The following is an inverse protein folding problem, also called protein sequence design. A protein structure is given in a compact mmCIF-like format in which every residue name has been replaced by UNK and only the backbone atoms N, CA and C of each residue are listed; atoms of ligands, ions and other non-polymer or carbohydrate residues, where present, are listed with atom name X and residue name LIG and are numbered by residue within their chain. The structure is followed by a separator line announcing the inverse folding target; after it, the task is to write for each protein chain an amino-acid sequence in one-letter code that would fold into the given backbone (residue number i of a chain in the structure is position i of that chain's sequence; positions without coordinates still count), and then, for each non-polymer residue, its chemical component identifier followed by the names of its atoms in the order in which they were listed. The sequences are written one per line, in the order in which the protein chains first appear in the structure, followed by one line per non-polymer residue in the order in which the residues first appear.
data_IF_129117380334
#
_entry.id   IF_129117380334
#
_cell.length_a   1.000
_cell.length_b   1.000
_cell.length_c   1.000
_cell.angle_alpha   90.00
_cell.angle_beta   90.00
_cell.angle_gamma   90.00
#
_symmetry.space_group_name_H-M   'P 1'
#
loop_
_entity.id
_entity.type
_entity.pdbx_description
1 polymer ?
#
# COMPACT_ATOMS: atom_id res chain seq x y z
N UNK A 1 -2.61 16.25 -35.72
CA UNK A 1 -4.05 15.51 -34.81
C UNK A 1 -3.79 15.08 -33.44
N UNK A 2 -4.73 16.06 -32.91
CA UNK A 2 -4.84 16.13 -31.56
C UNK A 2 -5.88 14.70 -31.10
N UNK A 3 -5.12 14.16 -30.29
CA UNK A 3 -5.69 12.92 -29.46
C UNK A 3 -6.31 13.72 -27.98
N UNK A 4 -8.13 14.10 -28.07
CA UNK A 4 -9.15 14.45 -27.77
C UNK A 4 -9.32 13.52 -26.24
N UNK A 5 -8.53 14.28 -25.13
CA UNK A 5 -8.47 13.80 -23.93
C UNK A 5 -9.75 13.12 -22.72
N UNK A 6 -10.91 12.83 -23.51
CA UNK A 6 -12.16 12.93 -23.08
C UNK A 6 -12.71 11.65 -22.99
N UNK A 7 -12.08 10.65 -23.15
CA UNK A 7 -12.24 8.86 -22.94
C UNK A 7 -11.84 7.84 -22.03
N UNK A 8 -11.07 8.97 -20.82
CA UNK A 8 -10.59 7.71 -20.04
C UNK A 8 -11.45 7.01 -18.95
N UNK A 9 -11.35 5.80 -19.47
CA UNK A 9 -12.86 5.32 -18.61
C UNK A 9 -12.15 4.91 -17.04
N UNK A 10 -12.34 5.71 -16.06
CA UNK A 10 -12.03 5.97 -14.64
C UNK A 10 -12.29 4.34 -14.15
N UNK A 11 -11.42 3.35 -13.99
CA UNK A 11 -11.92 2.02 -13.32
C UNK A 11 -12.01 2.00 -11.72
N UNK A 12 -13.21 2.92 -11.69
CA UNK A 12 -13.82 3.31 -10.44
C UNK A 12 -14.11 1.63 -9.80
N UNK A 13 -15.36 1.26 -10.51
CA UNK A 13 -15.94 0.30 -10.44
C UNK A 13 -16.01 -1.57 -10.69
N UNK A 14 -15.34 -1.97 -9.32
CA UNK A 14 -15.21 -3.48 -9.69
C UNK A 14 -15.99 -4.12 -8.25
N UNK A 15 -17.46 -3.78 -7.79
CA UNK A 15 -18.04 -4.62 -6.85
C UNK A 15 -19.41 -4.71 -6.79
N UNK A 16 -20.40 -3.79 -7.39
CA UNK A 16 -21.49 -3.76 -7.50
C UNK A 16 -22.32 -3.77 -8.58
N UNK A 17 -23.17 -4.87 -8.55
CA UNK A 17 -24.01 -5.66 -9.88
C UNK A 17 -24.57 -4.31 -11.28
N UNK A 18 -24.31 -4.28 -12.05
CA UNK A 18 -24.61 -3.45 -13.12
C UNK A 18 -25.97 -2.98 -13.62
N UNK A 19 -26.92 -3.68 -12.88
CA UNK A 19 -28.44 -3.92 -12.83
C UNK A 19 -29.12 -2.72 -12.09
N UNK A 20 -28.70 -2.90 -10.88
CA UNK A 20 -29.22 -1.84 -9.54
C UNK A 20 -28.80 -0.07 -10.09
N UNK A 21 -27.33 -0.22 -9.52
CA UNK A 21 -26.87 1.25 -9.41
C UNK A 21 -26.81 1.62 -10.96
N UNK A 22 -26.47 0.82 -12.09
CA UNK A 22 -26.27 1.06 -13.50
C UNK A 22 -27.41 2.46 -13.72
N UNK A 23 -29.16 2.10 -12.93
CA UNK A 23 -30.29 3.03 -13.55
C UNK A 23 -30.08 4.04 -12.86
N UNK A 24 -30.25 3.83 -11.52
CA UNK A 24 -29.72 5.26 -11.13
C UNK A 24 -28.98 6.12 -11.58
N UNK A 25 -27.61 5.60 -11.99
CA UNK A 25 -26.56 6.18 -12.65
C UNK A 25 -27.13 6.95 -14.33
N UNK A 26 -28.02 6.30 -14.79
CA UNK A 26 -28.66 6.77 -15.60
C UNK A 26 -29.88 7.95 -15.37
N UNK A 27 -30.30 7.42 -14.15
CA UNK A 27 -31.27 8.40 -14.17
C UNK A 27 -30.99 9.93 -13.90
N UNK A 28 -30.08 9.71 -12.59
CA UNK A 28 -29.45 10.93 -12.25
C UNK A 28 -28.53 11.76 -13.37
N UNK A 29 -28.27 11.19 -14.32
CA UNK A 29 -27.94 11.93 -15.32
C UNK A 29 -28.21 12.47 -16.01
N UNK A 30 -29.47 12.09 -16.45
CA UNK A 30 -30.85 12.47 -17.28
C UNK A 30 -31.45 13.26 -16.57
N UNK A 31 -31.27 13.75 -15.18
CA UNK A 31 -31.92 14.56 -14.72
C UNK A 31 -31.30 15.57 -14.49
N UNK A 32 -29.69 15.27 -14.90
CA UNK A 32 -28.53 16.43 -14.05
C UNK A 32 -28.56 16.30 -12.71
N UNK A 33 -29.19 15.49 -11.71
CA UNK A 33 -29.31 15.95 -10.42
C UNK A 33 -27.54 15.60 -9.60
N UNK A 34 -27.86 16.15 -8.86
CA UNK A 34 -26.45 16.24 -7.88
C UNK A 34 -25.98 14.85 -6.92
N UNK A 35 -25.17 14.06 -7.61
CA UNK A 35 -24.70 12.65 -6.55
C UNK A 35 -23.76 12.97 -5.63
N UNK A 36 -23.95 12.54 -4.78
CA UNK A 36 -22.49 12.41 -3.88
C UNK A 36 -22.16 10.60 -4.07
N UNK A 37 -20.79 11.21 -3.80
CA UNK A 37 -19.96 9.73 -4.59
C UNK A 37 -19.68 8.79 -3.40
N UNK A 38 -20.78 7.53 -3.67
CA UNK A 38 -21.07 6.72 -3.00
C UNK A 38 -20.02 6.27 -1.77
N UNK A 39 -18.62 6.44 -2.63
CA UNK A 39 -17.42 6.22 -2.01
C UNK A 39 -16.88 7.23 -1.36
N UNK A 40 -17.48 8.27 -1.27
CA UNK A 40 -16.98 9.80 -1.15
C UNK A 40 -17.52 10.48 0.52
N UNK A 41 -18.11 9.81 1.01
CA UNK A 41 -18.89 10.69 1.92
C UNK A 41 -19.75 9.33 2.72
N UNK A 42 -20.20 8.00 2.16
CA UNK A 42 -21.07 7.45 2.84
C UNK A 42 -20.74 5.63 3.44
N UNK A 43 -19.05 5.81 2.58
CA UNK A 43 -18.67 4.31 3.24
C UNK A 43 -17.11 4.66 3.47
N UNK A 44 -16.76 5.04 5.00
CA UNK A 44 -15.29 4.85 4.91
C UNK A 44 -14.35 3.42 5.39
N UNK A 45 -14.72 2.65 4.60
CA UNK A 45 -14.07 1.70 4.23
C UNK A 45 -12.91 1.41 3.89
N UNK A 46 -12.77 2.31 2.88
CA UNK A 46 -11.46 2.25 2.03
C UNK A 46 -10.21 2.31 2.51
N UNK A 47 -9.53 1.53 1.93
CA UNK A 47 -7.71 2.11 2.46
C UNK A 47 -7.37 3.27 1.81
N UNK A 48 -7.39 4.32 2.72
CA UNK A 48 -7.06 6.09 2.08
C UNK A 48 -5.16 5.59 2.38
N UNK A 49 -4.68 5.14 2.88
CA UNK A 49 -3.68 5.14 3.06
C UNK A 49 -2.67 4.77 1.59
N UNK A 50 -3.38 3.54 1.23
CA UNK A 50 -3.23 3.13 0.05
C UNK A 50 -3.06 3.74 -1.32
N UNK A 51 -3.71 5.18 -1.38
CA UNK A 51 -3.67 6.08 -2.96
C UNK A 51 -2.21 6.90 -2.45
N UNK A 52 -1.91 6.91 -1.41
CA UNK A 52 -1.30 7.79 -0.79
C UNK A 52 0.27 7.03 -1.02
N UNK A 53 0.61 6.20 -1.02
CA UNK A 53 1.78 5.12 -0.86
C UNK A 53 2.01 4.25 -2.55
N UNK A 54 0.64 4.18 -2.83
CA UNK A 54 0.90 3.49 -4.15
C UNK A 54 -0.01 4.19 -5.12
N UNK A 55 -0.65 5.23 -5.07
CA UNK A 55 -1.23 6.36 -6.58
C UNK A 55 -2.17 5.50 -6.99
N UNK A 56 -2.97 4.49 -6.17
CA UNK A 56 -3.89 3.59 -6.75
C UNK A 56 -4.59 3.08 -5.11
N UNK A 57 -6.06 3.01 -5.05
CA UNK A 57 -7.01 2.70 -3.68
C UNK A 57 -7.16 1.11 -3.72
N UNK A 58 -7.05 0.69 -4.76
CA UNK A 58 -7.01 -0.90 -4.48
C UNK A 58 -5.45 -1.68 -5.34
N UNK A 59 -4.24 -0.87 -4.39
CA UNK A 59 -3.05 -2.28 -4.90
C UNK A 59 -2.90 -3.21 -5.17
N UNK A 60 -3.88 -3.81 -3.77
CA UNK A 60 -4.15 -5.46 -3.66
C UNK A 60 -4.27 -6.40 -4.89
N UNK A 61 -5.22 -5.55 -5.95
CA UNK A 61 -5.90 -6.39 -7.05
C UNK A 61 -4.70 -6.10 -8.33
N UNK A 62 -3.72 -5.38 -7.84
CA UNK A 62 -2.21 -5.78 -8.59
C UNK A 62 -1.69 -6.87 -8.48
N UNK A 63 -1.48 -6.68 -7.24
CA UNK A 63 -0.80 -7.70 -6.07
C UNK A 63 -0.91 -8.75 -5.97
N UNK A 64 -2.54 -9.24 -6.14
CA UNK A 64 -3.07 -10.26 -5.93
C UNK A 64 -2.81 -11.34 -6.74
N UNK A 65 -2.26 -11.53 -7.63
CA UNK A 65 -1.90 -12.42 -8.18
C UNK A 65 -1.28 -13.87 -7.02
N UNK A 66 -1.17 -14.05 -6.08
CA UNK A 66 -0.55 -14.63 -5.00
C UNK A 66 -1.86 -15.42 -4.50
N UNK A 67 -3.09 -15.34 -3.72
CA UNK A 67 -3.73 -15.12 -2.94
C UNK A 67 -4.66 -16.37 -3.28
N UNK A 68 -4.69 -16.16 -4.86
CA UNK A 68 -5.79 -17.30 -5.77
C UNK A 68 -4.55 -18.45 -6.47
N UNK A 69 -2.83 -18.39 -6.31
CA UNK A 69 -2.48 -19.33 -6.50
C UNK A 69 -2.69 -20.17 -5.34
N UNK A 70 -2.39 -21.12 -5.55
CA UNK A 70 -2.12 -22.08 -4.14
C UNK A 70 -0.77 -22.37 -3.30
N UNK A 71 -0.68 -20.99 -3.55
CA UNK A 71 1.13 -20.69 -2.78
C UNK A 71 0.69 -19.90 -2.05
N UNK A 72 0.41 -20.27 -0.63
CA UNK A 72 0.23 -19.54 0.96
C UNK A 72 1.51 -19.30 1.55
N UNK A 73 1.59 -18.05 2.22
CA UNK A 73 2.73 -17.49 2.94
C UNK A 73 3.01 -18.19 4.14
N UNK A 74 4.36 -18.17 4.05
CA UNK A 74 4.77 -18.95 6.20
C UNK A 74 3.90 -18.43 6.61
N UNK A 75 3.84 -17.44 6.84
CA UNK A 75 3.05 -15.71 7.75
C UNK A 75 2.18 -15.49 7.21
N UNK A 76 0.63 -15.44 7.62
CA UNK A 76 -0.61 -14.78 7.34
C UNK A 76 -0.50 -13.41 8.57
N UNK A 77 -0.90 -12.42 8.22
CA UNK A 77 -0.95 -11.05 9.30
C UNK A 77 -2.58 -11.16 8.73
N UNK A 78 -3.55 -11.25 9.35
CA UNK A 78 -5.07 -10.28 9.50
C UNK A 78 -4.71 -9.20 10.21
N UNK A 79 -5.02 -7.67 9.92
CA UNK A 79 -5.14 -6.92 10.34
C UNK A 79 -6.05 -5.73 10.83
N UNK A 80 -6.77 -5.50 11.66
CA UNK A 80 -7.63 -4.84 11.32
C UNK A 80 -9.22 -5.19 10.58
N UNK A 81 -8.85 -6.48 10.14
CA UNK A 81 -10.10 -6.94 9.07
C UNK A 81 -10.76 -8.88 10.06
N UNK A 82 -11.97 -9.06 9.75
CA UNK A 82 -12.51 -9.82 10.11
C UNK A 82 -13.43 -10.71 9.34
N UNK A 83 -12.67 -11.50 8.48
CA UNK A 83 -13.00 -12.71 7.53
C UNK A 83 -13.99 -13.46 7.53
N UNK A 84 -14.07 -13.85 8.93
CA UNK A 84 -14.94 -14.81 9.99
C UNK A 84 -16.48 -14.10 9.83
N UNK A 85 -17.04 -13.05 9.89
CA UNK A 85 -17.78 -12.23 9.73
C UNK A 85 -17.96 -11.27 8.80
N UNK A 86 -17.62 -10.58 8.09
CA UNK A 86 -17.80 -9.37 7.58
C UNK A 86 -17.26 -9.41 6.18
N UNK A 87 -16.33 -10.45 5.68
CA UNK A 87 -16.09 -10.83 4.39
C UNK A 87 -16.70 -12.30 3.85
N UNK A 88 -17.27 -12.36 2.35
CA UNK A 88 -17.49 -13.74 1.62
C UNK A 88 -16.90 -14.98 2.61
N UNK A 89 -17.22 -15.95 2.52
CA UNK A 89 -16.90 -17.04 3.21
C UNK A 89 -15.55 -17.52 2.54
N UNK A 90 -15.61 -17.76 1.34
CA UNK A 90 -14.40 -18.01 0.78
C UNK A 90 -13.20 -17.53 1.20
N UNK A 91 -12.83 -16.44 1.65
CA UNK A 91 -12.09 -15.45 2.27
C UNK A 91 -11.70 -16.21 3.32
N UNK A 92 -12.22 -16.54 4.72
CA UNK A 92 -11.93 -17.16 5.54
C UNK A 92 -11.77 -18.46 5.27
N UNK A 93 -12.48 -19.52 4.32
CA UNK A 93 -11.90 -20.54 3.76
C UNK A 93 -10.47 -20.30 3.43
N UNK A 94 -9.76 -19.33 2.71
CA UNK A 94 -8.71 -19.43 2.05
C UNK A 94 -6.87 -19.27 3.21
N UNK A 95 -7.96 -18.45 4.09
CA UNK A 95 -7.33 -18.08 5.58
C UNK A 95 -6.75 -19.79 6.34
N UNK A 96 -8.01 -20.31 6.32
CA UNK A 96 -8.16 -21.93 6.81
C UNK A 96 -7.52 -22.92 6.47
N UNK A 97 -7.82 -22.55 4.45
CA UNK A 97 -6.56 -23.71 3.77
C UNK A 97 -4.93 -23.23 4.23
N UNK A 98 -4.68 -22.25 4.25
CA UNK A 98 -3.24 -21.85 4.57
C UNK A 98 -2.81 -22.27 5.66
N UNK A 99 -3.56 -22.17 6.28
CA UNK A 99 -2.93 -22.32 8.19
C UNK A 99 -3.10 -24.06 8.19
N UNK A 100 -3.59 -24.67 7.40
CA UNK A 100 -3.75 -26.28 7.53
C UNK A 100 -2.34 -26.43 6.31
N UNK A 101 -2.27 -25.94 5.65
CA UNK A 101 -1.05 -25.93 4.53
C UNK A 101 0.46 -25.50 5.68
N UNK A 102 0.39 -25.04 6.59
CA UNK A 102 1.34 -25.11 7.44
C UNK A 102 1.80 -23.31 7.42
N UNK A 103 1.10 -22.44 7.20
CA UNK A 103 0.89 -21.01 7.76
C UNK A 103 0.70 -20.31 8.67
N UNK A 104 1.39 -19.77 9.42
CA UNK A 104 0.79 -19.59 10.60
C UNK A 104 0.28 -18.48 10.72
N UNK A 105 -0.70 -18.02 11.40
CA UNK A 105 -1.82 -17.30 11.11
C UNK A 105 -2.10 -16.08 12.65
N UNK A 106 -1.32 -15.03 12.24
CA UNK A 106 -1.57 -14.30 13.40
C UNK A 106 -2.99 -12.92 13.00
N UNK A 107 -3.74 -12.84 14.20
CA UNK A 107 -4.71 -11.89 14.25
C UNK A 107 -4.48 -10.13 15.19
N UNK A 108 -4.47 -9.04 14.48
CA UNK A 108 -3.89 -7.85 15.07
C UNK A 108 -5.50 -7.31 15.25
N UNK A 109 -6.01 -7.26 16.31
CA UNK A 109 -7.49 -6.48 16.44
C UNK A 109 -8.13 -6.09 17.63
N UNK A 110 -8.26 -5.04 18.19
CA UNK A 110 -8.62 -4.91 19.44
C UNK A 110 -9.53 -5.47 20.26
N UNK A 111 -10.44 -6.16 19.50
CA UNK A 111 -11.34 -7.37 19.90
C UNK A 111 -11.15 -8.80 19.64
N UNK A 112 -11.17 -9.55 20.11
CA UNK A 112 -11.24 -11.35 20.02
C UNK A 112 -12.63 -11.66 18.94
N UNK A 113 -12.24 -11.35 17.75
CA UNK A 113 -13.06 -11.84 16.80
C UNK A 113 -13.41 -13.08 16.67
N UNK A 114 -14.01 -14.16 15.86
CA UNK A 114 -14.20 -15.39 15.19
C UNK A 114 -12.85 -15.30 14.23
N UNK A 115 -12.62 -14.76 13.54
CA UNK A 115 -11.10 -14.96 13.46
C UNK A 115 -10.28 -14.39 13.97
N UNK A 116 -10.21 -13.81 14.98
CA UNK A 116 -9.08 -13.94 16.31
C UNK A 116 -9.30 -15.59 16.69
N UNK A 117 -10.27 -16.26 17.21
CA UNK A 117 -10.80 -17.42 17.80
C UNK A 117 -10.00 -18.56 16.96
N UNK A 118 -9.27 -18.21 15.38
CA UNK A 118 -8.49 -19.61 14.46
C UNK A 118 -7.07 -19.24 14.26
N UNK A 119 -6.11 -17.92 15.29
CA UNK A 119 -5.45 -17.58 15.16
C UNK A 119 -4.24 -18.60 15.91
N UNK A 120 -3.09 -18.25 15.05
CA UNK A 120 -2.21 -19.23 16.58
C UNK A 120 -1.32 -18.23 17.28
N UNK A 121 -1.62 -16.89 17.15
CA UNK A 121 -1.09 -15.66 18.23
C UNK A 121 -2.45 -14.36 17.63
N UNK A 122 -2.58 -13.64 18.57
CA UNK A 122 -3.61 -12.90 19.14
C UNK A 122 -2.86 -11.80 19.20
N UNK A 123 -3.30 -10.67 19.04
CA UNK A 123 -2.37 -9.49 19.28
C UNK A 123 -3.32 -8.03 19.90
N UNK A 124 -3.96 -8.40 20.77
CA UNK A 124 -5.38 -7.04 21.70
C UNK A 124 -4.34 -5.79 21.65
N UNK A 125 -4.91 -4.99 20.87
CA UNK A 125 -4.43 -3.83 20.77
C UNK A 125 -5.43 -2.83 21.65
N UNK A 126 -4.67 -1.52 21.44
CA UNK A 126 -6.01 -0.39 21.82
C UNK A 126 -6.31 0.41 20.90
N UNK A 127 -8.08 0.67 20.77
CA UNK A 127 -8.07 1.06 19.33
C UNK A 127 -7.37 2.41 18.96
N UNK A 128 -6.99 2.56 17.34
CA UNK A 128 -6.58 3.18 17.12
C UNK A 128 -4.98 3.56 17.04
N UNK A 129 -4.33 2.70 17.96
CA UNK A 129 -2.55 2.28 18.42
C UNK A 129 -2.07 1.92 17.31
N UNK A 130 -2.64 1.17 16.26
CA UNK A 130 -1.70 0.37 15.01
C UNK A 130 -1.10 1.03 14.09
N UNK A 131 -0.72 2.10 14.28
CA UNK A 131 0.53 3.40 13.80
C UNK A 131 1.58 3.17 14.41
N UNK A 132 1.57 2.99 15.83
CA UNK A 132 2.72 2.72 16.93
C UNK A 132 3.30 1.03 16.67
N UNK A 133 1.97 0.35 17.03
CA UNK A 133 2.43 -0.88 16.63
C UNK A 133 3.66 -1.43 15.27
N UNK A 134 2.79 -0.43 14.13
CA UNK A 134 3.45 -0.48 12.67
C UNK A 134 4.62 0.14 12.98
N UNK A 135 5.08 1.33 13.52
CA UNK A 135 6.24 2.13 13.35
C UNK A 135 7.44 1.01 14.61
N UNK A 136 6.64 0.26 15.44
CA UNK A 136 7.39 -0.34 16.15
C UNK A 136 8.12 -1.29 16.16
N UNK A 137 7.61 -1.68 14.92
CA UNK A 137 7.89 -3.38 13.79
C UNK A 137 8.83 -2.65 12.93
N UNK A 138 8.80 -1.48 12.13
CA UNK A 138 9.58 -1.10 11.78
C UNK A 138 10.96 -0.69 12.07
N UNK A 139 10.69 -0.24 13.89
CA UNK A 139 11.93 0.18 14.63
C UNK A 139 12.96 -1.53 14.59
N UNK A 140 12.33 -2.17 15.00
CA UNK A 140 12.85 -3.50 14.98
C UNK A 140 13.44 -4.31 14.16
N UNK A 141 12.93 -4.15 12.62
CA UNK A 141 13.31 -4.51 11.63
C UNK A 141 14.44 -3.92 11.54
N UNK A 142 14.62 -2.35 11.20
CA UNK A 142 15.88 -1.56 11.00
C UNK A 142 17.04 -2.07 11.99
N UNK A 143 16.70 -1.96 13.36
CA UNK A 143 17.66 -2.04 14.72
C UNK A 143 18.48 -3.58 13.97
N UNK A 144 17.97 -4.25 13.77
CA UNK A 144 18.11 -5.81 13.39
C UNK A 144 18.90 -6.05 12.02
N UNK A 145 18.73 -5.34 11.47
CA UNK A 145 19.35 -5.52 10.31
C UNK A 145 18.59 -6.23 9.16
N UNK A 146 17.05 -6.85 9.58
CA UNK A 146 16.29 -7.34 8.60
C UNK A 146 15.51 -6.82 7.64
N UNK A 147 15.68 -5.76 6.91
CA UNK A 147 15.26 -5.40 5.83
C UNK A 147 15.24 -5.36 4.25
N UNK A 148 15.21 -5.36 3.21
CA UNK A 148 15.64 -6.17 1.98
C UNK A 148 16.28 -4.74 2.05
N UNK A 149 17.30 -4.19 1.46
CA UNK A 149 17.70 -2.77 1.14
C UNK A 149 17.42 -2.88 -0.41
N UNK A 150 17.87 -3.72 -1.15
CA UNK A 150 17.36 -4.43 -2.83
C UNK A 150 15.86 -3.45 -3.04
N UNK A 151 15.13 -4.06 -2.37
CA UNK A 151 13.51 -3.87 -2.47
C UNK A 151 13.30 -2.41 -1.79
N UNK A 152 13.97 -1.44 -0.96
CA UNK A 152 13.97 -0.35 -0.37
C UNK A 152 14.70 1.01 -1.75
N UNK A 153 15.12 0.44 -2.11
CA UNK A 153 16.02 1.05 -3.21
C UNK A 153 15.42 0.49 -4.16
N UNK A 154 14.82 -0.39 -4.90
CA UNK A 154 14.14 -0.26 -6.20
C UNK A 154 12.69 0.09 -6.17
N UNK A 155 11.71 -0.10 -5.21
CA UNK A 155 10.47 0.13 -5.09
C UNK A 155 9.93 1.04 -4.23
N UNK A 156 11.05 1.75 -3.57
CA UNK A 156 10.38 3.04 -3.05
C UNK A 156 10.84 4.19 -2.72
N UNK A 157 10.65 5.06 -2.18
CA UNK A 157 11.15 6.54 -1.68
C UNK A 157 12.38 6.57 -1.11
N UNK A 158 12.74 5.43 0.06
CA UNK A 158 13.75 4.99 0.72
C UNK A 158 15.13 6.15 0.58
N UNK A 159 15.67 6.08 -0.73
CA UNK A 159 16.67 6.69 -1.31
C UNK A 159 16.74 7.85 -1.83
N UNK A 160 15.49 8.92 -1.51
CA UNK A 160 15.64 9.94 -2.30
C UNK A 160 16.28 10.79 -1.45
N UNK A 161 16.89 11.87 -1.45
CA UNK A 161 17.38 13.10 -0.44
C UNK A 161 16.39 13.99 -0.37
N UNK A 162 16.35 14.59 1.17
CA UNK A 162 15.37 15.10 1.55
C UNK A 162 16.67 16.41 2.10
N UNK A 163 15.98 17.84 1.57
CA UNK A 163 16.53 19.25 1.87
C UNK A 163 16.35 19.31 3.64
N UNK A 164 18.11 19.46 4.33
CA UNK A 164 17.55 20.46 5.40
C UNK A 164 17.02 21.74 5.77
N UNK A 165 16.75 22.18 5.06
CA UNK A 165 16.17 23.46 5.08
C UNK A 165 14.48 23.98 5.18
N UNK A 166 14.06 22.65 4.04
CA UNK A 166 12.62 23.06 4.26
C UNK A 166 11.79 21.81 4.63
N UNK A 167 12.84 20.57 4.72
CA UNK A 167 12.00 18.96 4.59
C UNK A 167 11.36 18.63 3.47
N UNK A 168 11.77 19.20 2.24
CA UNK A 168 11.44 18.54 0.84
C UNK A 168 12.33 17.90 0.11
N UNK A 169 11.70 17.07 -0.70
CA UNK A 169 12.50 16.08 -1.47
C UNK A 169 13.63 17.20 -2.30
N UNK A 170 14.67 17.02 -2.56
CA UNK A 170 15.61 17.23 -3.48
C UNK A 170 15.57 17.19 -4.61
N UNK A 171 15.02 18.28 -5.98
CA UNK A 171 15.08 18.01 -7.16
C UNK A 171 15.72 19.27 -8.14
N UNK A 172 15.99 17.93 -9.10
CA UNK A 172 17.14 18.34 -9.95
C UNK A 172 17.41 20.24 -10.09
N UNK A 173 16.21 20.50 -10.20
CA UNK A 173 15.96 22.72 -10.10
C UNK A 173 16.84 23.03 -9.38
N UNK A 174 16.69 22.23 -8.07
CA UNK A 174 17.95 23.03 -7.02
C UNK A 174 19.53 22.76 -6.97
N UNK A 175 20.14 21.44 -8.03
CA UNK A 175 21.38 21.31 -7.86
C UNK A 175 21.32 21.56 -10.15
N UNK A 176 20.88 22.99 -10.42
CA UNK A 176 21.10 23.24 -12.14
C UNK A 176 21.03 22.05 -12.60
N UNK A 177 19.99 21.19 -12.84
CA UNK A 177 19.85 19.93 -13.55
C UNK A 177 18.96 20.37 -14.33
N UNK A 178 19.31 19.70 -16.33
CA UNK A 178 18.16 20.14 -17.46
C UNK A 178 16.97 19.28 -16.96
N UNK A 179 16.85 18.22 -16.40
CA UNK A 179 15.59 17.78 -15.96
C UNK A 179 14.77 17.95 -14.40
N UNK A 180 14.56 19.83 -14.11
CA UNK A 180 14.14 20.23 -13.04
C UNK A 180 13.34 19.54 -12.09
N UNK A 181 12.33 18.48 -12.40
CA UNK A 181 11.60 17.79 -11.24
C UNK A 181 12.14 16.24 -11.16
N UNK A 182 12.99 15.94 -12.02
CA UNK A 182 13.37 14.84 -11.27
C UNK A 182 13.93 14.18 -9.53
N UNK A 183 13.91 13.46 -8.94
CA UNK A 183 14.78 12.99 -7.89
C UNK A 183 15.77 12.60 -7.73
N UNK A 184 16.50 13.25 -7.31
CA UNK A 184 18.13 13.25 -6.41
C UNK A 184 18.47 12.00 -5.44
N UNK A 185 18.94 11.09 -6.17
CA UNK A 185 19.93 10.22 -4.91
C UNK A 185 21.22 9.94 -4.81
N UNK A 186 22.08 9.58 -4.03
CA UNK A 186 23.10 9.63 -3.87
C UNK A 186 23.80 8.30 -4.46
N UNK A 187 24.70 8.32 -4.55
CA UNK A 187 25.61 6.59 -4.93
C UNK A 187 26.96 7.29 -4.50
N UNK A 188 26.89 6.02 -3.65
CA UNK A 188 28.18 5.96 -2.58
C UNK A 188 29.38 5.74 -3.35
N UNK A 189 28.85 4.99 -4.28
CA UNK A 189 30.61 4.30 -5.21
C UNK A 189 31.02 5.50 -6.07
N UNK A 190 29.97 6.02 -7.12
CA UNK A 190 30.98 6.99 -7.73
C UNK A 190 31.00 8.59 -6.60
N UNK A 191 30.37 8.48 -5.38
CA UNK A 191 30.87 9.83 -4.90
C UNK A 191 30.03 10.99 -5.53
N UNK A 192 28.92 10.62 -5.99
CA UNK A 192 28.01 11.65 -6.62
C UNK A 192 26.53 11.56 -6.58
N UNK A 193 26.03 12.32 -7.02
CA UNK A 193 24.39 12.81 -6.79
C UNK A 193 23.89 11.91 -8.40
N UNK A 194 23.09 11.22 -8.62
CA UNK A 194 22.56 10.77 -9.57
C UNK A 194 20.63 10.93 -9.80
N UNK A 195 20.09 11.04 -10.93
CA UNK A 195 19.07 11.14 -10.90
C UNK A 195 18.23 9.96 -11.49
N UNK A 196 16.78 10.06 -10.87
CA UNK A 196 15.66 8.94 -10.77
C UNK A 196 14.30 9.56 -11.38
N UNK A 197 13.99 9.34 -12.35
CA UNK A 197 12.66 9.29 -12.95
C UNK A 197 11.33 8.64 -12.75
N UNK A 198 11.59 7.97 -11.40
CA UNK A 198 10.82 6.65 -11.30
C UNK A 198 11.26 5.21 -12.02
N UNK A 199 11.43 4.02 -11.01
CA UNK A 199 11.81 2.61 -11.45
C UNK A 199 12.87 2.42 -11.80
N UNK A 200 13.75 3.05 -12.96
CA UNK A 200 15.43 2.34 -13.11
C UNK A 200 16.62 2.62 -12.12
N UNK A 201 16.38 2.47 -10.80
CA UNK A 201 17.10 2.04 -9.77
C UNK A 201 18.19 0.85 -9.95
N UNK A 202 18.44 0.33 -11.21
CA UNK A 202 19.54 -0.91 -10.81
C UNK A 202 21.05 -0.44 -10.38
N UNK A 203 21.60 -0.78 -9.52
CA UNK A 203 22.94 -0.83 -9.14
C UNK A 203 22.92 0.53 -7.89
N UNK A 204 22.72 0.74 -7.16
CA UNK A 204 23.06 1.67 -5.84
C UNK A 204 23.01 1.09 -4.92
N UNK A 205 24.19 1.02 -4.40
CA UNK A 205 24.68 0.79 -2.96
C UNK A 205 24.38 2.14 -1.79
N UNK A 206 23.76 2.10 -0.95
CA UNK A 206 23.39 3.15 0.02
C UNK A 206 23.36 2.57 1.13
N UNK A 207 24.50 2.84 2.15
CA UNK A 207 24.68 2.54 3.62
C UNK A 207 23.54 3.40 4.31
N UNK A 208 22.34 2.83 4.62
CA UNK A 208 21.21 3.21 5.25
C UNK A 208 21.72 2.69 7.00
N UNK A 209 22.13 3.95 7.53
CA UNK A 209 22.43 3.74 9.24
C UNK A 209 23.92 3.11 9.29
N UNK A 210 24.88 3.84 8.93
CA UNK A 210 25.89 3.99 10.03
C UNK A 210 25.26 4.16 11.37
N UNK A 211 25.45 2.93 12.48
CA UNK A 211 24.71 2.64 13.61
C UNK A 211 25.16 4.39 14.67
N UNK A 212 24.41 5.22 14.52
CA UNK A 212 24.36 6.41 15.87
C UNK A 212 25.24 5.34 17.66
N UNK A 213 26.90 5.77 17.56
CA UNK A 213 27.12 5.51 18.60
C UNK A 213 26.34 6.07 19.80
#
# INVERSE_FOLDING_TARGET
MAIDNKNFMNWDDPGAGTTKFGAYLRLASLTQSTRVSAWGYGDAGLPCGSRVIFGHQFPHMYLFGKLWMRQFPELLVVWGSNPGESMPVHIMRKVMDAKEEGSQLIVIDPRFTITASKADEFIGLKPGTDSALALGLINVIFQKGLHDIKFIQEQTNGTHLVRTDNGKFLRGEDVGESQGKAYIIWDEKSNSHNKVRRSNVKNYILSLCKNPT
#
